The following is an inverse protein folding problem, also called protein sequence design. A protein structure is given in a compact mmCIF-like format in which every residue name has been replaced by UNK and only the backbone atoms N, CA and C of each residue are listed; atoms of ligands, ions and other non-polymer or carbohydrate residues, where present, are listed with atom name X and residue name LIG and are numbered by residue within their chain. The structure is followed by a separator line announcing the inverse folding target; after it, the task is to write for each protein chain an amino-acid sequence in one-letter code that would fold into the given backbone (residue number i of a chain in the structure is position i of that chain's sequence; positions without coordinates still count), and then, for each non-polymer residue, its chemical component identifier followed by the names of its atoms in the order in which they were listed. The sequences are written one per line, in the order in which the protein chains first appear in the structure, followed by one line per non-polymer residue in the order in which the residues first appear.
data_IF_353553112517
#
_entry.id   IF_353553112517
#
_cell.length_a   1.000
_cell.length_b   1.000
_cell.length_c   1.000
_cell.angle_alpha   90.00
_cell.angle_beta   90.00
_cell.angle_gamma   90.00
#
_symmetry.space_group_name_H-M   'P 1'
#
loop_
_entity.id
_entity.type
_entity.pdbx_description
1 polymer ?
#
# COMPACT_ATOMS: atom_id res chain seq x y z
N UNK A 1 -8.39 17.75 -29.93
CA UNK A 1 -8.12 16.86 -28.21
C UNK A 1 -9.74 16.39 -28.08
N UNK A 2 -10.16 15.39 -27.49
CA UNK A 2 -11.24 15.29 -26.96
C UNK A 2 -10.82 15.48 -25.09
N UNK A 3 -11.82 15.13 -24.40
CA UNK A 3 -11.99 14.77 -23.06
C UNK A 3 -10.78 13.82 -22.79
N UNK A 4 -11.06 12.86 -22.98
CA UNK A 4 -10.34 11.09 -23.31
C UNK A 4 -8.50 10.90 -23.54
N UNK A 5 -8.30 12.36 -24.66
CA UNK A 5 -7.49 12.36 -24.85
C UNK A 5 -6.51 13.35 -24.47
N UNK A 6 -7.17 13.94 -23.25
CA UNK A 6 -6.59 14.53 -22.43
C UNK A 6 -6.46 13.89 -20.87
N UNK A 7 -7.50 13.22 -20.68
CA UNK A 7 -7.24 12.63 -19.69
C UNK A 7 -6.43 11.21 -19.47
N UNK A 8 -6.25 10.57 -20.57
CA UNK A 8 -5.47 9.48 -20.96
C UNK A 8 -4.02 10.08 -21.42
N UNK A 9 -3.15 10.79 -21.69
CA UNK A 9 -2.54 11.91 -22.18
C UNK A 9 -1.45 12.58 -21.07
N UNK A 10 -2.38 13.88 -21.42
CA UNK A 10 -1.43 15.21 -20.46
C UNK A 10 -1.84 14.85 -19.02
N UNK A 11 -2.71 14.40 -18.69
CA UNK A 11 -3.34 14.54 -16.83
C UNK A 11 -2.71 13.34 -16.68
N UNK A 12 -2.61 12.04 -17.40
CA UNK A 12 -1.88 10.67 -16.80
C UNK A 12 -0.80 10.67 -16.12
N UNK A 13 0.36 11.31 -17.40
CA UNK A 13 1.36 11.90 -16.96
C UNK A 13 1.86 12.59 -15.81
N UNK A 14 0.62 13.73 -15.59
CA UNK A 14 1.15 14.99 -14.52
C UNK A 14 0.55 13.86 -12.93
N UNK A 15 -0.46 13.17 -13.18
CA UNK A 15 -0.41 11.93 -12.09
C UNK A 15 0.35 11.39 -11.71
N UNK A 16 0.69 10.46 -12.50
CA UNK A 16 2.23 9.63 -12.28
C UNK A 16 3.59 10.76 -12.05
N UNK A 17 3.73 11.71 -12.51
CA UNK A 17 4.50 12.52 -11.60
C UNK A 17 4.55 13.41 -10.03
N UNK A 18 3.14 13.63 -10.13
CA UNK A 18 3.49 14.38 -9.00
C UNK A 18 3.09 13.02 -7.78
N UNK A 19 2.76 12.06 -8.20
CA UNK A 19 2.76 10.82 -7.18
C UNK A 19 4.13 10.34 -6.58
N UNK A 20 4.62 10.55 -8.45
CA UNK A 20 6.09 9.29 -7.77
C UNK A 20 7.09 10.86 -7.61
N UNK A 21 6.85 12.05 -7.45
CA UNK A 21 7.63 13.06 -6.63
C UNK A 21 7.27 12.77 -5.06
N UNK A 22 6.08 12.79 -4.90
CA UNK A 22 5.53 13.44 -3.38
C UNK A 22 5.98 11.74 -2.84
N UNK A 23 5.65 10.53 -3.26
CA UNK A 23 6.42 9.39 -3.03
C UNK A 23 7.92 9.35 -2.56
N UNK A 24 8.32 9.95 -3.16
CA UNK A 24 10.02 10.06 -3.22
C UNK A 24 10.19 11.04 -1.82
N UNK A 25 9.59 12.17 -1.92
CA UNK A 25 9.80 13.04 -0.97
C UNK A 25 9.33 12.92 0.72
N UNK A 26 7.75 12.01 0.60
CA UNK A 26 7.62 11.13 1.84
C UNK A 26 8.58 10.28 1.99
N UNK A 27 9.12 9.11 1.33
CA UNK A 27 10.49 8.51 1.69
C UNK A 27 11.85 8.75 1.88
N UNK A 28 12.68 10.09 1.66
CA UNK A 28 13.20 10.95 1.79
C UNK A 28 13.28 11.43 3.48
N UNK A 29 11.78 12.12 3.27
CA UNK A 29 11.15 12.42 4.70
C UNK A 29 11.60 11.08 5.80
N UNK A 30 11.21 10.11 5.59
CA UNK A 30 11.18 9.36 6.91
C UNK A 30 12.37 9.23 7.29
N UNK A 31 13.34 8.74 6.05
CA UNK A 31 14.98 8.56 6.28
C UNK A 31 15.97 9.31 6.71
N UNK A 32 15.41 10.71 6.06
CA UNK A 32 15.93 11.98 7.04
C UNK A 32 15.50 12.28 8.35
N UNK A 33 14.49 11.74 8.75
CA UNK A 33 14.38 11.86 10.22
C UNK A 33 14.74 11.42 11.32
N UNK A 34 15.77 12.02 12.13
CA UNK A 34 16.22 11.62 13.28
C UNK A 34 15.60 11.09 14.14
N UNK A 35 16.00 9.51 14.52
CA UNK A 35 15.17 8.76 15.11
C UNK A 35 15.90 9.46 16.28
N UNK A 36 15.47 9.96 17.61
CA UNK A 36 15.42 10.48 18.75
C UNK A 36 16.49 8.88 19.45
N UNK A 37 17.42 9.49 20.24
CA UNK A 37 18.38 8.15 20.73
C UNK A 37 17.33 7.34 21.76
N UNK A 38 17.26 5.92 22.11
CA UNK A 38 16.75 5.03 22.31
C UNK A 38 17.18 4.65 23.70
N UNK A 39 16.33 5.66 24.78
CA UNK A 39 16.84 5.37 26.45
C UNK A 39 16.94 4.20 26.84
N UNK A 40 16.20 3.33 25.99
CA UNK A 40 16.58 1.86 26.80
C UNK A 40 17.24 1.10 26.55
N UNK A 41 17.38 0.15 27.46
CA UNK A 41 18.02 -0.79 27.63
C UNK A 41 18.80 -2.00 26.46
N UNK A 42 19.37 -1.80 25.69
CA UNK A 42 19.56 -3.13 24.46
C UNK A 42 18.83 -4.58 24.68
N UNK A 43 17.78 -4.86 24.23
CA UNK A 43 17.19 -6.02 24.39
C UNK A 43 17.62 -6.92 23.30
N UNK A 44 17.38 -6.38 21.88
CA UNK A 44 17.19 -7.46 21.25
C UNK A 44 17.07 -5.98 19.70
N UNK A 45 17.02 -6.59 18.42
CA UNK A 45 17.46 -6.48 16.85
C UNK A 45 16.42 -5.08 17.23
N UNK A 46 16.60 -3.67 16.73
CA UNK A 46 15.30 -3.00 17.00
C UNK A 46 14.98 -2.57 15.48
N UNK A 47 15.07 -3.44 14.26
CA UNK A 47 15.24 -3.48 12.84
C UNK A 47 14.16 -4.54 13.31
N UNK A 48 14.46 -6.15 13.46
CA UNK A 48 13.44 -6.88 13.85
C UNK A 48 12.15 -6.83 14.65
N UNK A 49 12.30 -6.08 15.85
CA UNK A 49 11.58 -5.44 16.58
C UNK A 49 10.16 -4.44 15.70
N UNK A 50 10.86 -3.65 14.73
CA UNK A 50 10.34 -3.04 14.16
C UNK A 50 9.33 -3.72 13.00
N UNK A 51 10.04 -4.91 12.51
CA UNK A 51 9.35 -5.58 11.61
C UNK A 51 8.55 -6.67 12.15
N UNK A 52 8.35 -6.97 13.62
CA UNK A 52 7.56 -7.84 13.81
C UNK A 52 6.60 -6.95 14.11
N UNK A 53 6.73 -5.51 14.88
CA UNK A 53 5.16 -5.04 15.57
C UNK A 53 4.49 -4.13 14.28
N UNK A 54 5.24 -4.10 13.20
CA UNK A 54 4.38 -3.56 11.58
C UNK A 54 3.63 -5.17 11.53
N UNK A 55 3.62 -6.29 11.37
CA UNK A 55 2.75 -7.61 11.36
C UNK A 55 2.19 -7.76 12.65
N UNK A 56 2.16 -7.66 13.89
CA UNK A 56 1.79 -7.85 15.11
C UNK A 56 0.04 -6.29 14.84
N UNK A 57 0.64 -5.17 14.48
CA UNK A 57 -0.68 -4.51 14.10
C UNK A 57 -1.55 -4.74 13.14
N UNK A 58 -1.56 -5.35 12.35
CA UNK A 58 -2.18 -6.33 11.01
C UNK A 58 -3.16 -7.06 12.28
N UNK A 59 -2.64 -7.61 13.45
CA UNK A 59 -3.91 -8.65 14.08
C UNK A 59 -4.50 -7.82 15.27
N UNK A 60 -5.89 -7.72 15.31
CA UNK A 60 -6.78 -7.16 17.10
C UNK A 60 -6.12 -7.73 17.91
N UNK A 61 -5.85 -6.73 18.75
CA UNK A 61 -5.80 -7.15 20.09
C UNK A 61 -6.54 -7.56 20.62
N UNK A 62 -6.00 -8.23 21.60
CA UNK A 62 -7.04 -9.70 22.35
C UNK A 62 -7.67 -8.95 23.62
N UNK A 63 -9.05 -9.13 23.41
CA UNK A 63 -9.72 -8.96 24.24
C UNK A 63 -10.76 -7.83 23.77
N UNK A 64 -10.83 -6.87 22.71
CA UNK A 64 -11.81 -6.79 21.91
C UNK A 64 -12.27 -6.56 20.48
N UNK A 65 -12.08 -8.47 20.67
CA UNK A 65 -12.47 -8.68 19.14
C UNK A 65 -14.21 -8.26 19.33
N UNK A 66 -14.93 -8.78 20.36
CA UNK A 66 -16.28 -8.87 20.84
C UNK A 66 -16.71 -7.58 20.23
N UNK A 67 -16.00 -6.56 20.47
CA UNK A 67 -16.82 -5.58 20.18
C UNK A 67 -16.64 -4.66 18.94
N UNK A 68 -15.16 -5.03 18.09
CA UNK A 68 -14.52 -4.69 16.97
C UNK A 68 -14.48 -5.58 15.58
N UNK A 69 -15.01 -6.75 16.36
CA UNK A 69 -15.56 -7.85 15.18
C UNK A 69 -15.65 -7.65 13.49
N UNK A 70 -16.75 -6.50 13.90
CA UNK A 70 -17.50 -5.77 12.73
C UNK A 70 -16.36 -5.46 11.98
N UNK A 71 -15.84 -4.05 12.79
CA UNK A 71 -15.44 -3.73 11.65
C UNK A 71 -13.67 -4.40 11.56
N UNK A 72 -13.14 -5.17 12.19
CA UNK A 72 -12.08 -6.03 11.62
C UNK A 72 -12.29 -6.75 10.78
N UNK A 73 -13.57 -7.61 10.31
CA UNK A 73 -13.83 -8.46 9.67
C UNK A 73 -14.17 -7.57 7.83
N UNK A 74 -14.77 -6.37 7.83
CA UNK A 74 -15.11 -5.36 6.96
C UNK A 74 -14.28 -4.99 6.10
N UNK A 75 -12.95 -4.50 7.50
CA UNK A 75 -12.00 -3.90 6.80
C UNK A 75 -11.16 -4.92 6.05
N UNK A 76 -10.85 -6.18 7.04
CA UNK A 76 -9.94 -7.06 5.95
C UNK A 76 -11.22 -7.70 4.88
N UNK A 77 -12.57 -7.71 4.57
CA UNK A 77 -12.60 -7.80 3.55
C UNK A 77 -12.57 -6.53 1.94
N UNK A 78 -12.16 -5.46 2.71
CA UNK A 78 -12.21 -4.53 1.93
C UNK A 78 -10.53 -4.90 1.09
N UNK A 79 -9.32 -4.95 2.13
CA UNK A 79 -8.13 -5.11 1.87
C UNK A 79 -8.21 -5.96 0.95
N UNK A 80 -8.61 -7.43 0.94
CA UNK A 80 -8.39 -8.10 0.19
C UNK A 80 -9.24 -8.06 -1.02
N UNK A 81 -10.53 -7.64 -1.25
CA UNK A 81 -11.50 -7.11 -2.21
C UNK A 81 -10.68 -6.23 -3.42
N UNK A 82 -9.53 -5.19 -2.28
CA UNK A 82 -8.58 -4.39 -3.29
C UNK A 82 -7.79 -5.02 -3.99
N UNK A 83 -7.26 -5.83 -2.92
CA UNK A 83 -6.01 -6.93 -3.61
C UNK A 83 -6.27 -7.45 -5.09
N UNK A 84 -7.53 -8.19 -4.44
CA UNK A 84 -8.04 -8.90 -5.71
C UNK A 84 -8.48 -7.89 -6.55
N UNK A 85 -9.16 -7.25 -6.45
CA UNK A 85 -9.21 -6.18 -8.08
C UNK A 85 -7.91 -5.62 -8.66
N UNK A 86 -7.18 -5.22 -8.02
CA UNK A 86 -5.32 -4.58 -8.04
C UNK A 86 -5.21 -5.48 -9.23
N UNK A 87 -4.62 -6.67 -8.50
CA UNK A 87 -3.61 -8.11 -9.41
C UNK A 87 -5.16 -8.77 -10.38
N UNK A 88 -5.66 -9.24 -10.20
CA UNK A 88 -7.04 -9.69 -10.68
C UNK A 88 -8.01 -9.39 -11.85
N UNK A 89 -8.46 -7.73 -11.75
CA UNK A 89 -9.27 -7.20 -11.99
C UNK A 89 -8.60 -6.98 -14.29
N UNK A 90 -9.41 -7.01 -14.63
CA UNK A 90 -9.30 -7.22 -16.20
C UNK A 90 -8.30 -6.14 -16.77
N UNK A 91 -8.60 -5.08 -16.42
CA UNK A 91 -8.26 -3.64 -16.72
C UNK A 91 -6.77 -3.70 -16.09
N UNK A 92 -6.52 -3.77 -14.74
CA UNK A 92 -5.30 -3.77 -14.11
C UNK A 92 -4.43 -4.88 -14.63
N UNK A 93 -4.45 -5.78 -14.88
CA UNK A 93 -3.83 -7.04 -15.84
C UNK A 93 -3.25 -6.22 -16.96
N UNK A 94 -4.40 -5.68 -18.25
CA UNK A 94 -4.15 -5.23 -19.46
C UNK A 94 -2.87 -4.34 -18.95
N UNK A 95 -3.03 -3.00 -18.06
CA UNK A 95 -1.93 -1.86 -17.54
C UNK A 95 -1.29 -2.52 -17.10
N UNK A 96 -0.88 -3.61 -16.69
CA UNK A 96 0.70 -4.97 -16.21
C UNK A 96 1.13 -4.87 -17.47
N UNK A 97 0.45 -5.70 -18.26
CA UNK A 97 0.86 -6.01 -19.24
C UNK A 97 1.48 -5.27 -20.20
N UNK A 98 0.93 -4.06 -20.19
CA UNK A 98 1.14 -3.02 -21.62
C UNK A 98 3.03 -2.26 -20.37
N UNK A 99 2.88 -2.17 -19.40
CA UNK A 99 4.28 -1.57 -18.69
C UNK A 99 5.33 -2.40 -18.42
N UNK A 100 5.01 -3.74 -18.36
CA UNK A 100 6.20 -4.88 -18.15
C UNK A 100 6.14 -6.44 -18.60
N UNK A 101 4.88 -6.36 -19.77
CA UNK A 101 5.07 -7.44 -20.64
C UNK A 101 4.61 -8.66 -19.58
N UNK A 102 4.02 -8.75 -18.48
CA UNK A 102 3.69 -9.58 -17.47
C UNK A 102 2.31 -9.77 -17.61
N UNK A 103 1.33 -11.19 -17.76
CA UNK A 103 0.04 -10.82 -18.26
C UNK A 103 -0.22 -12.38 -17.20
N UNK A 104 -1.72 -12.69 -17.13
CA UNK A 104 -2.42 -13.47 -16.15
C UNK A 104 -3.79 -13.93 -16.15
N UNK A 105 -4.10 -14.93 -16.37
CA UNK A 105 -5.81 -14.79 -16.44
C UNK A 105 -6.63 -13.83 -15.63
N UNK A 106 -7.39 -12.81 -15.94
CA UNK A 106 -8.09 -12.10 -14.62
C UNK A 106 -9.20 -13.14 -14.22
N UNK A 107 -9.83 -12.65 -12.64
CA UNK A 107 -10.92 -13.33 -11.94
C UNK A 107 -12.20 -12.81 -13.13
N UNK A 108 -12.94 -13.94 -12.93
CA UNK A 108 -14.30 -13.73 -13.60
C UNK A 108 -15.03 -11.99 -12.93
#
# INVERSE_FOLDING_TARGET
MTFLEFTEGPLWYVALVVFSVGVAWNIIGILAMRVRGDSAVPRKSPVGGGIKAIFLHMAPHGGFFSRTAYHVIVGYLFHLGLFALLLFGSYHVAFIKEWTGLSWTPLP
#
